data_IF_973895457893
#
_entry.id   IF_973895457893
#
_cell.length_a   1.000
_cell.length_b   1.000
_cell.length_c   1.000
_cell.angle_alpha   90.00
_cell.angle_beta   90.00
_cell.angle_gamma   90.00
#
_symmetry.space_group_name_H-M   'P 1'
#
loop_
_entity.id
_entity.type
_entity.pdbx_description
1 polymer ?
#
# COMPACT_ATOMS: atom_id res chain seq x y z
N UNK A 1 -11.70 11.30 34.68
CA UNK A 1 -11.61 10.20 33.89
C UNK A 1 -11.69 10.34 32.64
N UNK A 2 -10.50 8.22 32.88
CA UNK A 2 -10.14 7.97 31.25
C UNK A 2 -11.10 7.60 30.58
N UNK A 3 -10.90 8.20 29.13
CA UNK A 3 -11.18 8.35 28.40
C UNK A 3 -11.98 6.23 28.16
N UNK A 4 -12.63 6.12 27.47
CA UNK A 4 -12.90 4.11 27.21
C UNK A 4 -11.90 4.15 25.90
N UNK A 5 -11.83 2.82 26.08
CA UNK A 5 -10.48 2.37 24.68
C UNK A 5 -11.46 2.62 23.21
N UNK A 6 -12.82 2.09 23.63
CA UNK A 6 -13.87 2.19 22.19
C UNK A 6 -13.70 3.51 21.99
N UNK A 7 -13.82 4.81 22.96
CA UNK A 7 -13.61 5.86 22.57
C UNK A 7 -12.39 6.81 21.67
N UNK A 8 -11.40 6.09 22.07
CA UNK A 8 -10.17 6.53 21.43
C UNK A 8 -9.97 5.90 20.09
N UNK A 9 -10.94 4.45 19.96
CA UNK A 9 -10.40 3.75 18.78
C UNK A 9 -11.61 4.80 17.52
N UNK A 10 -12.41 5.27 18.32
CA UNK A 10 -13.46 6.11 17.42
C UNK A 10 -12.69 7.37 17.17
N UNK A 11 -11.89 7.87 17.72
CA UNK A 11 -11.46 9.06 17.51
C UNK A 11 -10.35 9.11 16.20
N UNK A 12 -9.75 7.77 16.51
CA UNK A 12 -8.22 7.65 15.90
C UNK A 12 -9.06 7.11 14.52
N UNK A 13 -9.99 6.42 14.31
CA UNK A 13 -10.56 6.27 13.30
C UNK A 13 -10.86 7.55 12.12
N UNK A 14 -10.86 8.30 12.43
CA UNK A 14 -11.22 9.86 12.07
C UNK A 14 -10.19 10.30 11.57
N UNK A 15 -8.81 9.83 12.10
CA UNK A 15 -7.40 10.79 11.55
C UNK A 15 -6.95 9.66 10.43
N UNK A 16 -5.76 9.95 10.02
CA UNK A 16 -4.85 9.29 9.35
C UNK A 16 -4.24 8.02 10.19
N UNK A 17 -4.49 7.19 9.94
CA UNK A 17 -3.59 5.99 10.74
C UNK A 17 -2.00 6.09 10.97
N UNK A 18 -1.62 6.57 9.94
CA UNK A 18 0.15 7.26 10.15
C UNK A 18 0.51 8.00 10.89
N UNK A 19 -0.20 8.93 11.28
CA UNK A 19 0.32 10.18 12.36
C UNK A 19 -0.60 9.62 13.29
N UNK A 20 -1.62 8.92 13.50
CA UNK A 20 -1.50 7.90 14.91
C UNK A 20 -0.83 7.10 15.58
N UNK A 21 -0.09 6.40 14.20
CA UNK A 21 1.10 5.04 14.46
C UNK A 21 1.96 6.32 15.10
N UNK A 22 2.39 7.01 14.09
CA UNK A 22 3.85 7.98 14.84
C UNK A 22 3.53 8.90 16.05
N UNK A 23 2.67 9.24 16.45
CA UNK A 23 2.40 10.40 17.26
C UNK A 23 2.56 8.93 18.72
N UNK A 24 1.41 7.74 18.67
CA UNK A 24 1.15 7.44 19.60
C UNK A 24 1.96 6.15 20.52
N UNK A 25 2.76 5.48 19.06
CA UNK A 25 3.79 4.73 19.29
C UNK A 25 5.40 4.73 20.23
N UNK A 26 5.16 4.11 22.05
CA UNK A 26 6.24 4.62 22.75
C UNK A 26 5.63 5.73 23.62
N UNK A 27 4.57 6.22 23.34
CA UNK A 27 4.41 7.34 24.54
C UNK A 27 3.82 6.77 25.40
N UNK A 28 2.96 5.97 25.48
CA UNK A 28 2.06 5.19 26.74
C UNK A 28 1.98 3.97 26.34
N UNK A 29 1.95 2.95 27.33
CA UNK A 29 1.51 1.50 27.43
C UNK A 29 0.21 1.24 26.86
N UNK A 30 -0.73 1.48 27.45
CA UNK A 30 -2.23 1.65 27.17
C UNK A 30 -2.43 2.59 25.71
N UNK A 31 -1.66 3.29 25.34
CA UNK A 31 -1.82 3.23 23.63
C UNK A 31 -0.71 2.48 22.49
N UNK A 32 -0.16 2.15 23.06
CA UNK A 32 0.62 1.00 22.29
C UNK A 32 0.09 -0.43 22.03
N UNK A 33 -0.87 -0.76 23.33
CA UNK A 33 -2.36 -1.71 22.91
C UNK A 33 -3.02 -1.33 21.95
N UNK A 34 -3.71 -0.36 22.04
CA UNK A 34 -4.94 0.00 21.28
C UNK A 34 -3.90 0.28 19.81
N UNK A 35 -2.81 0.37 19.42
CA UNK A 35 -2.06 1.38 17.95
C UNK A 35 -1.90 -0.16 17.38
N UNK A 36 -1.27 -1.70 18.09
CA UNK A 36 -0.95 -2.83 17.81
C UNK A 36 -1.92 -3.56 17.81
N UNK A 37 -3.26 -3.24 18.58
CA UNK A 37 -4.72 -4.01 18.28
C UNK A 37 -4.56 -4.36 16.69
N UNK A 38 -4.86 -5.83 16.59
CA UNK A 38 -5.27 -6.42 15.55
C UNK A 38 -6.17 -5.65 14.02
N UNK A 39 -7.40 -5.27 15.22
CA UNK A 39 -8.68 -4.39 14.34
C UNK A 39 -8.52 -3.37 13.72
N UNK A 40 -6.87 -2.26 14.22
CA UNK A 40 -6.83 -1.18 13.92
C UNK A 40 -6.12 -1.45 12.86
N UNK A 41 -5.16 -1.97 12.91
CA UNK A 41 -4.13 -1.98 11.96
C UNK A 41 -3.67 -3.14 10.86
N UNK A 42 -4.89 -3.30 10.91
CA UNK A 42 -4.71 -4.43 9.22
C UNK A 42 -4.83 -3.89 8.18
N UNK A 43 -5.66 -2.18 7.98
CA UNK A 43 -5.04 -1.55 6.77
C UNK A 43 -4.21 -0.33 6.76
N UNK A 44 -3.04 -0.50 6.50
CA UNK A 44 -1.94 0.88 6.22
C UNK A 44 -1.83 1.49 4.74
N UNK A 45 -1.79 2.73 5.20
CA UNK A 45 -1.64 3.46 3.51
C UNK A 45 -0.12 4.99 4.04
N UNK A 46 0.40 4.23 3.32
CA UNK A 46 2.24 5.22 3.17
C UNK A 46 1.67 5.90 1.98
N UNK A 47 1.24 6.90 1.78
CA UNK A 47 1.45 7.64 0.62
C UNK A 47 1.50 9.42 0.96
N UNK A 48 2.22 9.71 0.29
CA UNK A 48 3.09 10.91 -0.23
C UNK A 48 1.93 11.84 -0.38
N UNK A 49 0.78 12.01 0.20
CA UNK A 49 -0.12 12.81 -0.36
C UNK A 49 -0.02 14.54 -0.75
N UNK A 50 0.44 14.54 -1.58
CA UNK A 50 0.53 16.76 -1.56
C UNK A 50 -0.55 16.81 -1.61
N UNK A 51 -1.74 16.63 -1.58
CA UNK A 51 -2.79 17.11 -0.84
C UNK A 51 -3.01 18.06 0.33
N UNK A 52 -3.32 19.46 -0.17
CA UNK A 52 -3.30 20.81 0.95
C UNK A 52 -3.68 20.55 2.28
N UNK A 53 -3.93 19.12 2.53
CA UNK A 53 -4.30 18.83 4.33
C UNK A 53 -3.96 17.61 4.60
N UNK A 54 -2.74 17.12 4.14
CA UNK A 54 -2.28 15.70 4.40
C UNK A 54 -0.68 15.71 4.97
N UNK A 55 -0.50 15.65 6.34
CA UNK A 55 1.13 15.51 6.60
C UNK A 55 1.87 14.75 5.19
N UNK A 56 2.76 15.19 4.84
CA UNK A 56 4.04 14.86 3.89
C UNK A 56 4.35 13.58 4.59
N UNK A 57 4.41 12.62 4.43
CA UNK A 57 5.44 11.51 4.53
C UNK A 57 6.39 11.99 3.82
N UNK A 58 7.20 12.31 4.51
CA UNK A 58 9.01 12.52 4.28
C UNK A 58 9.42 11.49 4.34
N UNK A 59 10.55 11.31 2.90
CA UNK A 59 11.91 10.34 3.09
C UNK A 59 12.10 10.07 4.64
N UNK A 60 12.65 10.87 5.58
CA UNK A 60 12.91 10.17 7.09
C UNK A 60 12.14 9.92 7.86
N UNK A 61 10.43 10.59 7.69
CA UNK A 61 9.22 9.53 8.41
C UNK A 61 9.34 8.32 8.16
N UNK A 62 9.35 7.74 6.63
CA UNK A 62 8.84 6.99 6.55
C UNK A 62 10.52 5.65 6.52
N UNK A 63 11.32 6.12 6.75
CA UNK A 63 12.62 5.56 7.05
C UNK A 63 12.62 4.92 8.50
N UNK A 64 11.81 5.82 9.28
CA UNK A 64 11.92 6.02 11.20
C UNK A 64 10.52 4.78 11.31
N UNK A 65 9.30 5.00 10.40
CA UNK A 65 8.14 4.05 10.19
C UNK A 65 9.16 2.72 10.29
N UNK A 66 9.58 2.27 8.66
CA UNK A 66 10.12 1.33 8.32
C UNK A 66 10.68 0.47 9.25
N UNK A 67 11.95 1.47 9.84
CA UNK A 67 12.67 0.56 10.82
C UNK A 67 12.55 0.63 12.66
N UNK A 68 10.73 1.30 12.56
CA UNK A 68 10.73 1.40 14.23
C UNK A 68 9.13 0.35 14.31
N UNK A 69 8.60 0.92 13.49
CA UNK A 69 7.15 0.54 13.64
C UNK A 69 6.46 0.06 12.94
N UNK A 70 6.66 -0.45 11.45
CA UNK A 70 6.25 -1.64 10.39
C UNK A 70 6.80 -3.12 10.74
N UNK A 71 8.38 -2.88 11.52
CA UNK A 71 8.46 -4.20 12.35
C UNK A 71 7.72 -4.94 12.75
N UNK A 72 6.89 -4.10 14.16
CA UNK A 72 5.88 -4.41 14.96
C UNK A 72 5.05 -5.29 14.50
N UNK A 73 4.25 -4.46 13.22
CA UNK A 73 2.99 -4.55 12.85
C UNK A 73 2.76 -5.42 11.82
N UNK A 74 3.77 -5.75 10.59
CA UNK A 74 3.82 -6.38 9.15
C UNK A 74 2.87 -7.71 9.45
N UNK A 75 3.32 -8.40 11.06
CA UNK A 75 2.41 -9.68 10.55
C UNK A 75 0.99 -9.43 10.75
N UNK A 76 0.43 -8.31 10.83
CA UNK A 76 -1.16 -7.97 11.25
C UNK A 76 -1.86 -7.28 10.06
N UNK A 77 -0.45 -6.96 9.48
CA UNK A 77 -1.37 -5.75 7.71
C UNK A 77 -1.92 -6.72 6.81
N UNK A 78 -2.73 -6.76 6.42
CA UNK A 78 -3.88 -7.24 5.34
C UNK A 78 -3.89 -6.52 4.13
N UNK A 79 -4.04 -5.35 4.24
CA UNK A 79 -4.09 -4.02 3.03
C UNK A 79 -3.15 -3.54 3.20
N UNK A 80 -2.21 -3.11 2.47
CA UNK A 80 -1.10 -2.38 2.30
C UNK A 80 -1.10 -1.13 1.04
N UNK A 81 -1.31 0.02 1.01
CA UNK A 81 -1.26 0.88 -0.01
C UNK A 81 -0.33 1.69 0.33
N UNK A 82 0.93 1.65 -0.97
CA UNK A 82 2.06 2.62 -0.75
C UNK A 82 2.09 3.20 -2.44
N UNK A 83 3.16 4.14 -2.57
CA UNK A 83 3.75 4.43 -3.49
C UNK A 83 5.05 3.61 -4.28
N UNK A 84 4.56 3.67 -5.62
CA UNK A 84 5.91 3.10 -6.29
C UNK A 84 7.22 3.41 -5.51
N UNK A 85 7.88 4.59 -5.66
CA UNK A 85 8.94 4.84 -5.10
C UNK A 85 9.48 4.18 -3.21
N UNK A 86 8.34 4.36 -2.52
CA UNK A 86 8.37 3.81 -1.47
C UNK A 86 8.18 2.27 -1.47
N UNK A 87 8.02 1.32 -2.20
CA UNK A 87 7.69 -0.17 -2.45
C UNK A 87 8.21 -0.70 -1.85
N UNK A 88 9.71 -1.16 -2.80
CA UNK A 88 11.08 -1.53 -1.94
C UNK A 88 11.32 -1.84 -0.66
N UNK A 89 11.39 -0.10 -0.50
CA UNK A 89 11.85 -0.35 1.12
C UNK A 89 10.78 -0.58 1.98
N UNK A 90 9.63 -0.64 1.58
CA UNK A 90 8.62 -0.97 2.34
C UNK A 90 8.51 -2.55 2.56
N UNK A 91 8.45 -3.20 1.78
CA UNK A 91 8.26 -4.63 1.43
C UNK A 91 9.35 -5.52 2.15
N UNK A 92 10.36 -4.88 2.04
CA UNK A 92 11.80 -5.32 2.55
C UNK A 92 12.27 -5.58 3.93
N UNK A 93 10.78 -5.06 4.67
CA UNK A 93 11.00 -4.60 6.00
C UNK A 93 10.70 -6.21 6.92
N UNK A 94 9.88 -6.58 6.32
CA UNK A 94 9.40 -7.96 6.81
C UNK A 94 8.79 -9.12 5.82
N UNK A 95 8.60 -10.29 6.17
CA UNK A 95 7.67 -11.14 5.81
C UNK A 95 5.80 -10.72 6.33
N UNK A 96 5.13 -9.94 5.16
CA UNK A 96 3.47 -10.09 5.41
C UNK A 96 2.52 -11.13 5.57
N UNK A 97 2.78 -12.29 6.42
CA UNK A 97 1.96 -13.45 5.83
C UNK A 97 0.22 -13.19 6.04
N UNK A 98 0.21 -12.35 6.39
CA UNK A 98 -1.36 -11.78 5.99
C UNK A 98 -1.87 -10.95 5.16
N UNK A 99 -0.80 -10.15 4.31
CA UNK A 99 -1.03 -9.23 3.36
C UNK A 99 -2.12 -9.93 2.00
N UNK A 100 -3.42 -9.92 1.82
CA UNK A 100 -4.01 -10.36 0.84
C UNK A 100 -4.45 -9.26 -0.30
N UNK A 101 -3.93 -7.88 0.02
CA UNK A 101 -4.34 -6.77 -0.52
C UNK A 101 -3.26 -5.30 -0.74
N UNK A 102 -2.97 -5.33 -2.01
CA UNK A 102 -1.97 -4.08 -2.72
C UNK A 102 -2.37 -3.28 -3.54
N UNK A 103 -1.98 -2.17 -2.99
CA UNK A 103 -2.52 -0.78 -4.25
C UNK A 103 -1.27 -0.31 -3.84
N UNK A 104 -0.36 -0.29 -5.30
CA UNK A 104 0.85 0.41 -5.76
C UNK A 104 0.23 1.83 -6.48
N UNK A 105 0.35 2.59 -6.01
CA UNK A 105 -0.05 3.77 -7.25
C UNK A 105 1.42 4.70 -7.22
N UNK A 106 1.07 5.41 -8.53
CA UNK A 106 2.23 6.48 -8.95
C UNK A 106 3.20 5.84 -9.88
N UNK A 107 2.67 4.37 -10.35
CA UNK A 107 3.23 3.54 -11.13
C UNK A 107 3.78 4.27 -12.66
N UNK A 108 4.85 4.02 -12.89
CA UNK A 108 6.15 4.45 -14.04
C UNK A 108 6.17 3.08 -14.74
N UNK A 109 5.86 3.45 -16.35
CA UNK A 109 6.58 2.41 -17.40
C UNK A 109 7.63 1.74 -16.99
N UNK A 110 8.80 2.38 -16.42
CA UNK A 110 10.30 2.07 -16.07
C UNK A 110 10.15 0.68 -14.40
N UNK A 111 9.27 1.34 -13.93
CA UNK A 111 8.60 0.87 -12.35
C UNK A 111 8.02 -0.89 -12.84
N UNK A 112 7.31 -0.57 -13.82
CA UNK A 112 6.44 -2.22 -14.25
C UNK A 112 7.15 -2.59 -14.85
N UNK A 113 7.89 -2.55 -16.07
CA UNK A 113 8.93 -3.35 -16.45
C UNK A 113 9.95 -3.98 -15.99
N UNK A 114 10.54 -3.35 -14.60
CA UNK A 114 11.36 -3.81 -13.64
C UNK A 114 10.78 -5.25 -12.35
N UNK A 115 9.53 -4.28 -12.36
CA UNK A 115 8.84 -5.28 -11.09
C UNK A 115 7.77 -6.10 -11.40
N UNK A 116 7.08 -5.93 -12.61
CA UNK A 116 6.52 -7.52 -12.56
C UNK A 116 6.88 -8.26 -13.95
N UNK A 117 7.94 -8.73 -13.35
CA UNK A 117 8.53 -9.73 -14.19
C UNK A 117 8.90 -11.11 -13.07
N UNK A 118 9.08 -11.95 -13.96
CA UNK A 118 9.14 -13.50 -13.11
C UNK A 118 10.17 -13.33 -12.78
N UNK A 119 11.59 -12.80 -12.80
CA UNK A 119 12.86 -12.88 -12.29
C UNK A 119 12.71 -11.57 -10.61
N UNK A 120 11.34 -10.87 -10.55
CA UNK A 120 11.19 -9.94 -9.71
C UNK A 120 11.01 -10.70 -8.33
N UNK A 121 11.88 -9.95 -7.45
CA UNK A 121 11.68 -10.53 -5.48
C UNK A 121 10.46 -10.06 -5.09
N UNK A 122 9.99 -9.06 -5.86
CA UNK A 122 8.13 -8.98 -5.24
C UNK A 122 7.77 -10.06 -5.77
N UNK A 123 7.67 -10.27 -6.68
CA UNK A 123 6.56 -11.16 -7.23
C UNK A 123 6.90 -12.80 -6.71
N UNK A 124 8.56 -13.12 -6.49
CA UNK A 124 8.72 -14.08 -5.92
C UNK A 124 7.85 -14.06 -4.26
N UNK A 125 7.87 -12.97 -3.32
CA UNK A 125 7.28 -13.09 -2.23
C UNK A 125 5.96 -13.03 -2.43
N UNK A 126 5.26 -12.52 -3.32
CA UNK A 126 3.60 -12.54 -3.07
C UNK A 126 2.82 -13.41 -3.90
N UNK A 127 3.36 -13.73 -5.24
CA UNK A 127 2.67 -14.26 -6.12
C UNK A 127 1.44 -15.43 -5.56
N UNK A 128 1.39 -15.83 -4.36
CA UNK A 128 0.65 -16.82 -3.70
C UNK A 128 -0.23 -16.07 -3.01
N UNK A 129 0.00 -15.11 -2.40
CA UNK A 129 -0.15 -14.49 -1.19
C UNK A 129 -1.40 -13.50 -1.12
N UNK A 130 -1.27 -12.83 -2.51
CA UNK A 130 -2.19 -11.79 -2.81
C UNK A 130 -3.40 -11.83 -3.58
N UNK A 131 -4.49 -11.19 -3.38
CA UNK A 131 -5.58 -11.95 -4.01
C UNK A 131 -6.42 -10.79 -4.68
N UNK A 132 -5.95 -9.22 -3.76
CA UNK A 132 -6.35 -8.58 -4.82
C UNK A 132 -5.13 -7.33 -4.97
N UNK A 133 -5.17 -6.62 -6.63
CA UNK A 133 -3.90 -6.07 -6.41
C UNK A 133 -4.43 -4.97 -7.24
N UNK A 134 -4.01 -3.73 -6.64
CA UNK A 134 -4.47 -2.12 -7.28
C UNK A 134 -3.11 -1.79 -8.23
N UNK A 135 -3.22 -1.40 -8.93
CA UNK A 135 -2.00 -0.24 -9.87
C UNK A 135 -2.67 0.95 -10.47
N UNK A 136 -2.21 2.14 -9.87
CA UNK A 136 -2.71 3.05 -10.49
C UNK A 136 -1.30 4.26 -11.38
N UNK A 137 -1.33 3.96 -12.36
CA UNK A 137 -0.37 4.53 -13.46
C UNK A 137 -0.16 6.32 -13.50
N UNK A 138 1.05 7.00 -13.41
CA UNK A 138 0.99 8.23 -13.54
C UNK A 138 0.50 8.34 -15.32
N UNK A 139 -0.19 9.70 -15.20
CA UNK A 139 -1.07 9.77 -16.64
C UNK A 139 0.04 10.24 -17.29
N UNK A 140 0.55 9.21 -18.24
CA UNK A 140 1.43 9.60 -19.21
C UNK A 140 0.96 10.69 -19.97
N UNK A 141 1.48 11.50 -20.10
CA UNK A 141 1.31 13.00 -21.13
C UNK A 141 1.57 12.83 -22.81
N UNK A 142 1.79 11.41 -23.00
CA UNK A 142 2.00 10.66 -23.73
C UNK A 142 0.99 9.48 -24.49
N UNK A 143 0.57 9.73 -25.93
CA UNK A 143 -0.66 9.07 -26.40
C UNK A 143 -1.16 7.98 -25.80
N UNK A 144 -2.51 7.76 -25.95
CA UNK A 144 -3.33 6.54 -25.79
C UNK A 144 -2.97 5.05 -25.93
N UNK A 145 -2.30 5.33 -26.80
CA UNK A 145 -1.59 3.51 -27.79
C UNK A 145 -0.53 3.16 -26.41
N UNK A 146 0.42 4.05 -25.96
CA UNK A 146 1.49 4.38 -24.96
C UNK A 146 0.97 3.01 -23.88
N UNK A 147 -0.42 3.69 -23.27
CA UNK A 147 -0.93 3.26 -22.12
C UNK A 147 -1.75 1.83 -22.57
N UNK A 148 -2.63 1.69 -23.79
CA UNK A 148 -3.11 0.69 -23.79
C UNK A 148 -1.62 -0.34 -24.25
N UNK A 149 -0.86 -0.05 -24.65
CA UNK A 149 0.34 -1.26 -24.93
C UNK A 149 1.22 -1.44 -23.64
N UNK A 150 1.19 -0.57 -22.48
CA UNK A 150 1.65 -1.03 -21.25
C UNK A 150 0.70 -1.71 -20.54
N UNK A 151 -0.70 -1.08 -20.30
CA UNK A 151 -1.38 -1.79 -19.71
C UNK A 151 -1.63 -3.47 -20.34
N UNK A 152 -2.16 -3.74 -21.79
CA UNK A 152 -1.97 -4.85 -21.90
C UNK A 152 -0.84 -5.96 -21.93
N UNK A 153 0.41 -5.20 -21.76
CA UNK A 153 1.30 -6.41 -21.54
C UNK A 153 2.10 -6.56 -20.18
N UNK A 154 1.07 -5.40 -19.32
CA UNK A 154 1.52 -5.57 -17.90
C UNK A 154 0.11 -6.09 -16.93
N UNK A 155 -0.37 -6.06 -17.49
CA UNK A 155 -2.13 -7.25 -17.51
C UNK A 155 -1.63 -8.41 -17.52
N UNK A 156 -1.19 -8.73 -18.63
CA UNK A 156 -1.06 -10.57 -18.97
C UNK A 156 0.00 -11.11 -18.28
N UNK A 157 1.07 -9.96 -17.89
CA UNK A 157 2.48 -10.78 -16.86
C UNK A 157 1.51 -10.82 -15.42
N UNK A 158 0.81 -9.66 -14.55
CA UNK A 158 0.46 -9.85 -13.39
C UNK A 158 -0.48 -11.11 -13.51
N UNK A 159 -1.19 -11.54 -13.98
CA UNK A 159 -2.30 -12.48 -14.48
C UNK A 159 -1.40 -13.75 -14.13
N UNK A 160 -0.26 -13.71 -14.53
CA UNK A 160 0.73 -14.66 -14.78
C UNK A 160 1.30 -14.80 -13.92
N UNK A 161 1.79 -13.95 -12.99
CA UNK A 161 2.54 -13.78 -12.19
C UNK A 161 1.76 -13.98 -10.43
N UNK A 162 0.49 -14.11 -10.09
CA UNK A 162 -0.16 -13.91 -9.52
C UNK A 162 -1.47 -15.08 -9.53
N UNK A 163 -0.40 -16.13 -8.76
CA UNK A 163 -1.47 -16.94 -9.09
C UNK A 163 -3.04 -17.18 -8.42
N UNK A 164 -3.43 -16.66 -6.85
CA UNK A 164 -4.23 -16.53 -6.22
C UNK A 164 -5.18 -14.96 -6.23
N UNK A 165 -4.56 -14.34 -7.50
CA UNK A 165 -5.11 -13.08 -8.46
C UNK A 165 -6.99 -13.13 -8.23
N UNK A 166 -7.89 -12.74 -7.29
CA UNK A 166 -9.44 -12.66 -8.01
C UNK A 166 -9.54 -11.48 -8.51
N UNK A 167 -9.15 -10.32 -8.04
CA UNK A 167 -9.34 -8.90 -8.53
C UNK A 167 -7.95 -8.10 -8.46
N UNK A 168 -8.67 -7.55 -9.76
CA UNK A 168 -7.29 -6.91 -10.47
C UNK A 168 -7.62 -5.29 -10.74
N UNK A 169 -6.96 -4.58 -10.54
CA UNK A 169 -7.90 -2.76 -10.47
C UNK A 169 -7.26 -1.94 -11.10
N UNK A 170 -6.93 -1.77 -12.30
CA UNK A 170 -5.72 -0.26 -13.36
C UNK A 170 -6.38 0.86 -12.47
N UNK A 171 -5.90 2.05 -12.55
CA UNK A 171 -6.56 3.58 -12.58
C UNK A 171 -5.13 4.30 -13.34
N UNK A 172 -5.35 5.61 -13.34
CA UNK A 172 -4.85 6.71 -13.46
C UNK A 172 -5.16 7.46 -12.65
N UNK A 173 -3.88 8.17 -12.22
CA UNK A 173 -3.58 9.23 -11.44
C UNK A 173 -4.09 10.67 -11.63
N UNK A 174 -5.12 11.26 -11.72
CA UNK A 174 -4.99 12.37 -12.76
C UNK A 174 -6.66 12.50 -13.43
N UNK A 175 -7.04 12.02 -13.86
CA UNK A 175 -8.62 11.96 -14.53
C UNK A 175 -9.35 10.59 -14.01
N UNK A 176 -10.91 11.20 -13.62
CA UNK A 176 -12.13 10.33 -13.78
C UNK A 176 -12.38 9.42 -15.00
N UNK A 177 -11.09 8.60 -15.43
CA UNK A 177 -11.63 7.72 -16.16
C UNK A 177 -11.30 6.41 -16.19
N UNK A 178 -12.85 5.58 -16.29
CA UNK A 178 -13.29 4.59 -15.89
C UNK A 178 -11.90 3.84 -16.43
N UNK A 179 -11.33 3.18 -15.49
CA UNK A 179 -9.99 1.74 -15.85
C UNK A 179 -11.25 0.56 -15.88
N UNK A 180 -10.32 -0.21 -16.80
CA UNK A 180 -11.04 -1.83 -16.52
C UNK A 180 -10.85 -2.56 -14.84
N UNK A 181 -11.78 -2.63 -14.35
CA UNK A 181 -12.06 -3.69 -13.41
C UNK A 181 -12.31 -4.82 -13.61
N UNK A 182 -11.11 -5.99 -13.34
CA UNK A 182 -11.23 -7.17 -14.01
C UNK A 182 -11.57 -8.11 -12.76
N UNK A 183 -12.31 -8.28 -12.59
CA UNK A 183 -13.04 -9.81 -11.54
C UNK A 183 -12.77 -11.06 -12.39
N UNK A 184 -12.13 -12.08 -11.84
CA UNK A 184 -11.82 -13.19 -11.87
C UNK A 184 -12.85 -14.10 -11.88
#
# INVERSE_FOLDING_TARGET
>A
MDLPDEMILAIWNKLSKIDVLYSFVGVHQRFNRLVFDKTYIQSIELINSNSKHKHLMTVPILDRFCSYILPQVHTFVESLTLESISMERVLSVGTYHHLRKLTIINIDQEFALRHFTDESPFTEIFNEQITHLKISIIDPERSLSSLIDLTTNVFARIFSLFKNLTELDFGSTGRRRYCPRLKI
#
